data_IF_796657197187
#
_entry.id   IF_796657197187
#
_cell.length_a   1.000
_cell.length_b   1.000
_cell.length_c   1.000
_cell.angle_alpha   90.00
_cell.angle_beta   90.00
_cell.angle_gamma   90.00
#
_symmetry.space_group_name_H-M   'P 1'
#
loop_
_entity.id
_entity.type
_entity.pdbx_description
1 polymer ?
#
# COMPACT_ATOMS: atom_id res chain seq x y z
N UNK A 1 -13.89 -0.44 -0.97
CA UNK A 1 -13.31 1.16 -0.63
C UNK A 1 -14.80 1.95 -0.11
N UNK A 2 -15.45 2.09 0.54
CA UNK A 2 -16.99 2.25 0.73
C UNK A 2 -16.55 3.88 1.12
N UNK A 3 -16.21 4.49 -0.47
CA UNK A 3 -16.28 6.17 0.22
C UNK A 3 -17.56 6.60 -0.41
N UNK A 4 -18.62 6.69 0.42
CA UNK A 4 -19.72 7.06 0.60
C UNK A 4 -19.78 8.48 0.05
N UNK A 5 -20.49 9.19 -1.08
CA UNK A 5 -20.18 10.41 -1.71
C UNK A 5 -20.50 11.33 0.00
N UNK A 6 -19.64 12.36 0.31
CA UNK A 6 -20.22 13.33 0.65
C UNK A 6 -21.00 14.29 1.01
N UNK A 7 -22.06 14.66 1.18
CA UNK A 7 -23.14 15.17 1.02
C UNK A 7 -22.57 16.84 1.06
N UNK A 8 -21.95 17.13 -0.02
CA UNK A 8 -21.41 18.52 -0.23
C UNK A 8 -21.77 19.26 -1.90
N UNK A 9 -21.91 20.27 -1.80
CA UNK A 9 -21.86 21.07 -2.80
C UNK A 9 -20.85 21.86 -3.16
N UNK A 10 -19.92 21.06 -3.66
CA UNK A 10 -18.37 21.27 -4.10
C UNK A 10 -18.04 20.17 -4.88
N UNK A 11 -18.25 19.99 -5.94
CA UNK A 11 -18.17 19.02 -6.71
C UNK A 11 -16.78 18.37 -7.12
N UNK A 12 -15.97 19.92 -7.00
CA UNK A 12 -14.21 19.80 -7.48
C UNK A 12 -13.59 18.93 -6.57
N UNK A 13 -13.99 19.06 -5.15
CA UNK A 13 -13.22 18.77 -4.51
C UNK A 13 -13.48 17.24 -3.99
N UNK A 14 -14.71 16.68 -4.50
CA UNK A 14 -15.24 15.44 -4.39
C UNK A 14 -14.37 14.61 -5.72
N UNK A 15 -14.43 15.23 -6.30
CA UNK A 15 -13.85 14.74 -7.74
C UNK A 15 -12.40 14.36 -7.48
N UNK A 16 -11.53 15.08 -6.69
CA UNK A 16 -10.20 15.06 -6.52
C UNK A 16 -9.55 14.15 -5.30
N UNK A 17 -10.91 13.74 -4.85
CA UNK A 17 -11.00 12.95 -3.48
C UNK A 17 -11.08 11.77 -3.90
N UNK A 18 -11.76 11.72 -5.11
CA UNK A 18 -12.13 10.19 -5.86
C UNK A 18 -11.15 9.69 -6.67
N UNK A 19 -10.39 10.70 -7.25
CA UNK A 19 -9.03 10.23 -7.75
C UNK A 19 -7.87 9.56 -7.04
N UNK A 20 -7.61 10.71 -6.09
CA UNK A 20 -6.80 10.51 -5.10
C UNK A 20 -6.92 8.66 -4.44
N UNK A 21 -8.16 8.53 -3.98
CA UNK A 21 -8.59 7.19 -3.93
C UNK A 21 -8.34 5.89 -4.88
N UNK A 22 -8.92 6.27 -6.34
CA UNK A 22 -8.57 5.31 -7.23
C UNK A 22 -7.26 5.00 -7.33
N UNK A 23 -6.26 6.60 -7.53
CA UNK A 23 -4.51 6.41 -7.04
C UNK A 23 -3.97 5.19 -6.10
N UNK A 24 -4.42 5.42 -4.56
CA UNK A 24 -4.22 4.90 -3.26
C UNK A 24 -4.73 3.16 -3.71
N UNK A 25 -5.76 2.95 -4.21
CA UNK A 25 -6.21 2.00 -4.71
C UNK A 25 -5.38 0.81 -5.44
N UNK A 26 -4.94 1.75 -7.02
CA UNK A 26 -4.28 0.51 -7.83
C UNK A 26 -2.87 0.75 -7.50
N UNK A 27 -2.15 1.51 -6.26
CA UNK A 27 -0.79 1.27 -6.29
C UNK A 27 -1.27 -0.08 -4.90
N UNK A 28 -1.95 -0.02 -4.25
CA UNK A 28 -2.38 -1.35 -2.97
C UNK A 28 -2.97 -2.24 -3.94
N UNK A 29 -3.26 -2.09 -5.34
CA UNK A 29 -3.43 -3.23 -6.11
C UNK A 29 -2.45 -4.11 -6.45
N UNK A 30 -1.25 -3.43 -6.86
CA UNK A 30 0.15 -3.72 -7.40
C UNK A 30 0.96 -4.01 -6.66
N UNK A 31 0.82 -3.58 -5.26
CA UNK A 31 1.72 -4.29 -3.95
C UNK A 31 1.08 -5.61 -3.75
N UNK A 32 -0.32 -5.59 -3.52
CA UNK A 32 -1.04 -6.61 -3.21
C UNK A 32 -0.90 -8.07 -4.36
N UNK A 33 -0.87 -7.80 -5.79
CA UNK A 33 -0.52 -8.55 -6.56
C UNK A 33 1.30 -8.83 -6.50
N UNK A 34 2.11 -8.46 -6.51
CA UNK A 34 3.83 -8.37 -6.27
C UNK A 34 3.61 -9.04 -5.16
N UNK A 35 3.35 -9.16 -3.89
CA UNK A 35 3.65 -9.92 -2.66
C UNK A 35 3.09 -11.11 -2.90
N UNK A 36 2.08 -11.81 -4.17
CA UNK A 36 1.56 -13.53 -4.35
C UNK A 36 3.06 -14.11 -5.31
N UNK A 37 3.18 -15.02 -4.40
CA UNK A 37 4.29 -15.45 -4.62
C UNK A 37 6.27 -15.38 -4.35
N UNK A 38 6.36 -13.89 -3.87
CA UNK A 38 7.38 -13.93 -3.14
C UNK A 38 7.93 -14.70 -1.87
N UNK A 39 8.60 -14.96 -1.82
CA UNK A 39 9.09 -16.06 -0.28
C UNK A 39 9.32 -14.96 0.58
N UNK A 40 9.27 -13.83 0.75
CA UNK A 40 9.26 -13.32 2.36
C UNK A 40 7.79 -12.50 3.25
N UNK A 41 6.74 -13.66 2.90
CA UNK A 41 5.85 -13.15 3.87
C UNK A 41 5.70 -14.38 4.44
N UNK A 42 6.28 -14.82 5.74
CA UNK A 42 5.90 -15.80 6.27
C UNK A 42 4.28 -15.84 6.77
N UNK A 43 3.04 -15.92 5.67
CA UNK A 43 2.10 -16.45 5.89
C UNK A 43 1.91 -17.82 6.00
N UNK A 44 1.29 -18.31 6.85
CA UNK A 44 1.12 -19.85 7.34
C UNK A 44 0.52 -20.56 6.13
N UNK A 45 -0.26 -19.63 5.25
CA UNK A 45 -0.32 -20.43 4.20
C UNK A 45 -0.05 -19.76 2.73
N UNK A 46 0.14 -20.64 1.53
CA UNK A 46 0.34 -19.79 0.62
C UNK A 46 -0.66 -18.76 0.01
N UNK A 47 -0.55 -17.78 -0.26
CA UNK A 47 -1.67 -17.25 -0.54
C UNK A 47 -1.65 -16.95 -2.40
N UNK A 48 -2.52 -17.50 -2.80
CA UNK A 48 -2.60 -17.17 -4.37
C UNK A 48 -3.52 -15.14 -4.48
N UNK A 49 -4.29 -15.30 -3.81
CA UNK A 49 -4.88 -13.99 -4.16
C UNK A 49 -4.96 -13.36 -2.19
N UNK A 50 -4.67 -11.78 -2.64
CA UNK A 50 -4.97 -11.14 -1.84
C UNK A 50 -6.43 -10.35 -1.85
N UNK A 51 -6.97 -10.12 -0.77
CA UNK A 51 -8.24 -9.22 -1.13
C UNK A 51 -7.81 -8.10 -1.03
N UNK A 52 -8.22 -6.76 -1.93
CA UNK A 52 -7.88 -5.59 -1.58
C UNK A 52 -8.13 -4.67 -0.99
N UNK A 53 -9.39 -4.88 0.13
CA UNK A 53 -9.34 -4.60 0.83
C UNK A 53 -8.52 -4.83 2.41
N UNK A 54 -8.33 -5.80 2.46
CA UNK A 54 -7.67 -6.72 3.38
C UNK A 54 -5.96 -5.93 3.22
N UNK A 55 -5.68 -5.44 1.55
CA UNK A 55 -4.66 -5.15 2.15
C UNK A 55 -4.42 -3.69 2.33
N UNK A 56 -5.27 -3.04 1.95
CA UNK A 56 -5.68 -1.62 2.26
C UNK A 56 -6.17 -1.60 4.01
N UNK A 57 -6.82 -2.66 4.20
CA UNK A 57 -7.10 -2.65 5.77
C UNK A 57 -5.66 -2.75 6.63
N UNK A 58 -4.61 -3.86 6.24
CA UNK A 58 -3.10 -3.43 6.59
C UNK A 58 -2.35 -2.61 6.19
N UNK A 59 -2.15 -2.03 5.11
CA UNK A 59 -1.96 -0.48 5.23
C UNK A 59 -1.76 0.27 6.01
N UNK A 60 -3.43 0.89 5.82
CA UNK A 60 -3.60 1.83 6.89
C UNK A 60 -3.43 1.52 8.33
N UNK A 61 -3.98 0.15 8.90
CA UNK A 61 -3.59 -0.28 10.44
C UNK A 61 -2.11 -0.71 10.51
N UNK A 62 -1.21 0.18 9.58
CA UNK A 62 0.58 -0.26 9.55
C UNK A 62 0.81 0.31 10.20
N UNK A 63 1.56 0.94 11.81
CA UNK A 63 2.07 1.71 12.12
C UNK A 63 3.57 1.91 11.29
N UNK A 64 3.84 2.95 10.64
CA UNK A 64 5.08 3.33 10.40
C UNK A 64 5.27 4.92 10.08
N UNK A 65 6.27 5.46 9.92
CA UNK A 65 6.81 6.75 10.15
C UNK A 65 7.62 7.02 9.08
N UNK A 66 6.70 8.07 8.08
CA UNK A 66 8.19 9.11 7.10
C UNK A 66 8.87 10.14 7.55
N UNK A 67 10.04 9.76 7.18
CA UNK A 67 11.62 10.53 8.06
C UNK A 67 11.79 10.71 6.92
N UNK A 68 12.18 12.49 6.67
CA UNK A 68 12.88 12.95 5.41
C UNK A 68 14.01 13.58 6.27
N UNK A 69 15.06 13.04 5.35
CA UNK A 69 16.56 13.08 5.56
C UNK A 69 17.22 13.39 4.41
N UNK A 70 18.38 14.23 4.56
CA UNK A 70 19.27 14.03 3.16
C UNK A 70 18.67 14.00 2.26
N UNK A 71 17.53 14.89 1.88
CA UNK A 71 17.01 14.74 0.55
C UNK A 71 16.56 13.59 0.14
N UNK A 72 15.87 11.93 1.19
CA UNK A 72 15.36 11.14 0.96
C UNK A 72 14.03 10.76 1.85
N UNK A 73 13.55 10.40 1.15
CA UNK A 73 12.18 9.87 1.97
C UNK A 73 12.37 8.27 2.30
N UNK A 74 11.83 8.40 3.80
CA UNK A 74 12.17 6.77 4.21
C UNK A 74 11.03 6.72 5.06
N UNK A 75 10.62 5.77 4.65
CA UNK A 75 9.44 4.61 5.57
C UNK A 75 10.01 3.92 6.29
N UNK A 76 10.21 3.97 7.65
CA UNK A 76 10.25 3.44 8.92
C UNK A 76 9.00 2.62 9.12
N UNK A 77 9.30 0.92 9.14
CA UNK A 77 8.19 0.14 9.45
C UNK A 77 9.03 -0.74 11.07
N UNK A 78 7.31 -0.76 11.58
CA UNK A 78 8.04 -1.52 12.91
C UNK A 78 8.59 -2.97 12.48
N UNK A 79 9.45 -3.62 13.60
CA UNK A 79 10.10 -4.55 13.83
C UNK A 79 9.17 -5.70 13.91
N UNK A 80 7.49 -5.70 14.97
CA UNK A 80 6.89 -6.81 14.87
C UNK A 80 6.19 -6.79 13.21
N UNK A 81 5.99 -5.79 12.34
CA UNK A 81 5.17 -5.60 11.16
C UNK A 81 6.08 -6.65 10.04
N UNK A 82 4.73 -8.11 10.52
CA UNK A 82 5.62 -8.89 9.01
C UNK A 82 5.24 -8.77 7.84
N UNK A 83 4.22 -7.45 7.37
CA UNK A 83 4.11 -6.68 6.02
C UNK A 83 5.67 -5.98 5.32
N UNK A 84 6.65 -5.76 6.84
CA UNK A 84 7.45 -5.04 5.89
C UNK A 84 8.37 -5.85 5.47
N UNK A 85 8.57 -6.94 5.28
CA UNK A 85 9.42 -7.84 4.08
C UNK A 85 8.57 -7.90 2.71
N UNK A 86 7.08 -8.00 2.47
CA UNK A 86 6.51 -8.10 1.31
C UNK A 86 6.51 -6.48 0.94
N UNK A 87 6.66 -5.12 1.94
CA UNK A 87 6.92 -4.19 1.55
C UNK A 87 8.58 -3.70 0.79
N UNK A 88 9.48 -3.96 1.28
CA UNK A 88 10.81 -4.35 1.24
C UNK A 88 10.81 -4.88 -0.08
N UNK A 89 10.18 -6.37 0.01
CA UNK A 89 10.04 -7.24 -1.61
C UNK A 89 9.68 -6.38 -2.96
N UNK A 90 8.46 -5.60 -2.31
CA UNK A 90 7.96 -4.76 -3.46
C UNK A 90 8.45 -3.70 -4.20
N UNK A 91 9.43 -3.12 -2.94
CA UNK A 91 10.35 -1.97 -3.08
C UNK A 91 11.25 -2.76 -4.23
N UNK A 92 11.58 -3.13 -4.09
CA UNK A 92 13.26 -3.83 -4.57
C UNK A 92 12.39 -4.38 -6.12
N UNK A 93 11.41 -5.06 -6.46
CA UNK A 93 11.02 -5.06 -7.82
C UNK A 93 10.43 -4.41 -8.21
N UNK A 94 9.93 -3.03 -7.59
CA UNK A 94 9.97 -1.43 -8.82
C UNK A 94 11.68 -1.22 -8.79
N UNK A 95 12.18 -0.66 -7.76
CA UNK A 95 13.56 -0.40 -7.90
C UNK A 95 14.03 -0.86 -9.26
N UNK A 96 14.26 -2.28 -8.97
CA UNK A 96 14.90 -2.74 -10.50
C UNK A 96 14.48 -2.57 -11.25
N UNK A 97 12.90 -2.22 -11.88
CA UNK A 97 12.52 -1.51 -12.79
C UNK A 97 13.32 0.13 -13.66
N UNK A 98 14.23 0.45 -12.86
CA UNK A 98 14.82 1.58 -13.28
C UNK A 98 16.18 1.36 -13.90
N UNK A 99 16.71 0.17 -14.04
CA UNK A 99 18.25 -0.19 -14.35
C UNK A 99 17.94 -0.93 -15.95
#
# INVERSE_FOLDING_TARGET
>A
MDMERLPSGKFETNELVLELAILAYNILRMIGQESIGRKGTKTKHKVRRRRLRTVIGNMIMMASHVTEHARQLLLGLGRSNTWRYAFAQVYTAFADFRS
#
